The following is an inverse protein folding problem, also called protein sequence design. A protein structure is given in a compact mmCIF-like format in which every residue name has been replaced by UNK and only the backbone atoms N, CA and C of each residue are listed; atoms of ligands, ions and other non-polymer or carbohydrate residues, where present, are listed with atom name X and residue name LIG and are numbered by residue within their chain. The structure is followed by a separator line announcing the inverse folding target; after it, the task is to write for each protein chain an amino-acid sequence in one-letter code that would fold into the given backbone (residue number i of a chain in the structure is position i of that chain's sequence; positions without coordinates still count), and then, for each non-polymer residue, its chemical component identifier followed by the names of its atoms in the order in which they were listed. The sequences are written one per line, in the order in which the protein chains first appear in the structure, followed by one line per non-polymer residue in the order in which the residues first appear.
data_IF_096261584295
#
_entry.id   IF_096261584295
#
_cell.length_a   1.000
_cell.length_b   1.000
_cell.length_c   1.000
_cell.angle_alpha   90.00
_cell.angle_beta   90.00
_cell.angle_gamma   90.00
#
_symmetry.space_group_name_H-M   'P 1'
#
loop_
_entity.id
_entity.type
_entity.pdbx_description
1 polymer ?
#
# COMPACT_ATOMS: atom_id res chain seq x y z
N UNK A 1 18.85 11.45 2.80
CA UNK A 1 17.58 10.53 3.32
C UNK A 1 16.54 11.03 3.07
N UNK A 2 16.24 10.49 1.83
CA UNK A 2 14.99 10.60 0.99
C UNK A 2 13.81 10.20 1.54
N UNK A 3 13.10 11.09 0.78
CA UNK A 3 11.12 10.65 0.79
C UNK A 3 10.86 9.18 0.60
N UNK A 4 11.10 9.00 0.13
CA UNK A 4 11.59 6.83 -0.48
C UNK A 4 11.55 6.04 0.55
N UNK A 5 12.64 6.28 1.58
CA UNK A 5 12.97 5.36 2.44
C UNK A 5 11.74 5.50 3.71
N UNK A 6 11.14 6.36 4.18
CA UNK A 6 10.40 7.10 5.31
C UNK A 6 8.88 6.72 4.51
N UNK A 7 8.45 6.96 3.37
CA UNK A 7 7.52 6.23 2.37
C UNK A 7 7.02 5.23 2.32
N UNK A 8 8.28 4.22 2.16
CA UNK A 8 8.06 2.64 2.57
C UNK A 8 8.30 2.20 3.79
N UNK A 9 8.50 2.95 5.40
CA UNK A 9 8.69 2.47 6.17
C UNK A 9 6.92 2.78 6.63
N UNK A 10 6.35 3.73 6.26
CA UNK A 10 4.33 4.09 6.33
C UNK A 10 4.11 2.94 5.57
N UNK A 11 4.43 2.23 4.52
CA UNK A 11 3.96 1.14 3.73
C UNK A 11 4.42 -0.12 4.30
N UNK A 12 5.27 -0.12 5.48
CA UNK A 12 5.04 -1.29 6.47
C UNK A 12 4.82 -0.82 7.77
N UNK A 13 4.08 0.20 8.28
CA UNK A 13 3.36 0.19 9.21
C UNK A 13 1.72 0.28 9.05
N UNK A 14 1.47 0.57 7.71
CA UNK A 14 0.23 0.01 6.88
C UNK A 14 0.13 -1.66 6.82
N UNK A 15 1.51 -2.24 6.57
CA UNK A 15 1.21 -3.75 6.83
C UNK A 15 1.30 -4.48 7.97
N UNK A 16 1.44 -3.58 9.17
CA UNK A 16 1.34 -3.82 10.24
C UNK A 16 -0.23 -3.82 10.36
N UNK A 17 -1.53 -3.41 9.71
CA UNK A 17 -2.83 -3.90 9.90
C UNK A 17 -3.39 -4.77 9.15
N UNK A 18 -2.34 -4.88 8.17
CA UNK A 18 -2.64 -6.25 7.22
C UNK A 18 -2.59 -7.66 8.25
N UNK A 19 -0.98 -7.77 9.36
CA UNK A 19 -0.76 -8.30 9.74
C UNK A 19 -1.56 -8.61 10.83
N UNK A 20 -2.07 -7.76 11.63
CA UNK A 20 -3.50 -7.67 12.75
C UNK A 20 -4.09 -8.82 12.23
N UNK A 21 -5.11 -8.32 11.03
CA UNK A 21 -6.17 -8.17 10.54
C UNK A 21 -6.18 -9.87 9.63
N UNK A 22 -5.28 -10.14 9.15
CA UNK A 22 -5.03 -11.24 8.52
C UNK A 22 -3.93 -12.21 8.54
N UNK A 23 -4.45 -13.64 8.25
CA UNK A 23 -3.40 -14.56 8.54
C UNK A 23 -1.90 -14.40 7.89
N UNK A 24 -1.28 -13.56 7.42
CA UNK A 24 -0.18 -12.91 7.00
C UNK A 24 0.62 -13.09 7.70
N UNK A 25 2.07 -13.37 7.42
CA UNK A 25 3.37 -13.18 8.28
C UNK A 25 3.76 -11.57 7.55
N UNK A 26 4.64 -11.07 8.34
CA UNK A 26 4.93 -10.00 8.56
C UNK A 26 5.82 -9.93 6.88
N UNK A 27 6.73 -10.77 6.29
CA UNK A 27 7.44 -11.31 5.46
C UNK A 27 6.21 -10.99 4.70
N UNK A 28 5.64 -12.19 4.51
CA UNK A 28 4.19 -12.10 3.50
C UNK A 28 3.77 -11.20 3.09
N UNK A 29 2.99 -10.38 3.73
CA UNK A 29 2.55 -8.75 3.77
C UNK A 29 3.70 -7.49 2.50
N UNK A 30 4.85 -7.89 3.84
CA UNK A 30 6.18 -6.80 3.25
C UNK A 30 6.11 -7.07 1.44
N UNK A 31 5.89 -8.69 1.58
CA UNK A 31 6.20 -9.17 -0.25
C UNK A 31 5.01 -8.72 -0.89
N UNK A 32 3.87 -8.78 -0.67
CA UNK A 32 2.83 -8.41 -1.77
C UNK A 32 2.70 -7.22 -1.24
N UNK A 33 2.96 -6.41 -0.61
CA UNK A 33 2.53 -4.46 -0.73
C UNK A 33 3.83 -4.25 -1.81
N UNK A 34 5.19 -4.66 -1.75
CA UNK A 34 6.36 -4.32 -2.84
C UNK A 34 6.29 -4.37 -3.87
N UNK A 35 5.35 -6.10 -4.24
CA UNK A 35 5.20 -6.68 -5.27
C UNK A 35 4.25 -5.42 -5.75
N UNK A 36 3.39 -5.34 -5.10
CA UNK A 36 1.51 -4.20 -5.65
C UNK A 36 2.49 -2.90 -6.15
N UNK A 37 3.36 -2.59 -5.54
CA UNK A 37 3.88 -1.02 -5.53
C UNK A 37 4.87 -1.16 -7.04
N UNK A 38 5.67 -2.26 -6.93
CA UNK A 38 6.43 -2.40 -8.26
C UNK A 38 5.83 -2.97 -9.36
N UNK A 39 4.70 -3.56 -8.91
CA UNK A 39 3.84 -3.55 -10.37
C UNK A 39 2.97 -2.18 -11.06
N UNK A 40 2.52 -1.27 -10.11
CA UNK A 40 2.21 -0.59 -10.37
C UNK A 40 2.54 0.79 -10.83
N UNK A 41 4.26 1.12 -10.32
CA UNK A 41 5.03 2.03 -11.07
C UNK A 41 5.65 1.67 -12.58
N UNK A 42 5.91 -0.29 -12.66
CA UNK A 42 6.37 -0.46 -14.09
C UNK A 42 4.99 -0.44 -15.21
N UNK A 43 3.75 -0.37 -14.54
CA UNK A 43 2.78 -0.32 -15.24
C UNK A 43 2.06 1.22 -15.68
N UNK A 44 1.89 2.01 -15.06
CA UNK A 44 2.43 3.60 -14.81
C UNK A 44 3.46 4.26 -15.68
N UNK A 45 4.33 3.53 -15.95
CA UNK A 45 6.00 3.80 -16.31
C UNK A 45 6.65 5.24 -15.45
N UNK A 46 6.47 5.13 -14.07
CA UNK A 46 6.96 6.15 -13.22
C UNK A 46 7.88 5.41 -12.27
N UNK A 47 8.60 6.68 -11.40
CA UNK A 47 9.12 6.52 -9.91
C UNK A 47 8.10 6.93 -8.86
N UNK A 48 8.31 6.11 -7.60
CA UNK A 48 8.35 6.81 -6.72
C UNK A 48 8.16 7.90 -6.34
N UNK A 49 9.74 8.92 -6.77
CA UNK A 49 9.95 10.29 -6.87
C UNK A 49 8.96 11.05 -7.24
N UNK A 50 8.83 11.01 -8.79
CA UNK A 50 7.60 11.03 -10.24
C UNK A 50 6.80 11.76 -9.07
N UNK A 51 6.10 10.55 -8.65
CA UNK A 51 4.98 10.53 -8.25
C UNK A 51 4.63 11.40 -7.05
N UNK A 52 5.90 11.34 -6.02
CA UNK A 52 5.49 12.05 -4.82
C UNK A 52 5.63 13.55 -5.45
N UNK A 53 6.01 14.11 -6.45
CA UNK A 53 5.63 15.64 -6.87
C UNK A 53 4.87 15.51 -8.25
N UNK A 54 4.01 14.36 -8.38
CA UNK A 54 2.50 14.54 -9.00
C UNK A 54 1.54 14.78 -8.34
N UNK A 55 0.31 15.28 -8.69
CA UNK A 55 -0.75 16.24 -8.18
C UNK A 55 -1.64 15.11 -7.10
N UNK A 56 -2.21 15.65 -6.10
CA UNK A 56 -2.77 15.03 -5.18
C UNK A 56 -3.79 13.96 -5.83
N UNK A 57 -4.26 14.22 -6.89
CA UNK A 57 -5.22 12.91 -7.67
C UNK A 57 -4.86 12.01 -8.18
N UNK A 58 -3.66 11.81 -9.06
CA UNK A 58 -2.44 10.68 -9.19
C UNK A 58 -1.79 10.24 -8.51
N UNK A 59 -1.80 10.88 -7.05
CA UNK A 59 -0.93 9.92 -5.43
C UNK A 59 -2.04 9.21 -5.09
N UNK A 60 -3.39 9.78 -5.03
CA UNK A 60 -4.32 8.98 -4.79
C UNK A 60 -4.79 7.67 -5.45
N UNK A 61 -4.69 8.21 -7.07
CA UNK A 61 -5.34 6.82 -7.80
C UNK A 61 -4.21 5.84 -7.88
N UNK A 62 -2.77 6.14 -7.42
CA UNK A 62 -1.55 5.42 -7.27
C UNK A 62 -2.34 4.34 -5.93
N UNK A 63 -2.37 5.02 -5.26
CA UNK A 63 -2.60 4.37 -3.23
C UNK A 63 -3.69 3.49 -3.94
N UNK A 64 -4.77 4.16 -4.91
CA UNK A 64 -5.48 3.11 -4.69
C UNK A 64 -5.92 1.61 -5.58
N UNK A 65 -4.90 1.90 -6.59
CA UNK A 65 -4.50 0.86 -7.08
C UNK A 65 -3.60 -0.04 -6.97
N UNK A 66 -2.42 0.13 -5.82
CA UNK A 66 -2.01 -0.49 -5.04
C UNK A 66 -2.85 -1.52 -3.88
N UNK A 67 -3.74 -0.53 -3.09
CA UNK A 67 -4.48 -1.29 -2.64
C UNK A 67 -5.64 -2.52 -3.24
N UNK A 68 -5.82 -1.96 -4.11
CA UNK A 68 -6.84 -3.05 -5.42
C UNK A 68 -5.92 -4.45 -5.34
N UNK A 69 -4.46 -4.18 -5.88
CA UNK A 69 -3.90 -5.45 -6.15
C UNK A 69 -3.34 -6.31 -4.94
N UNK A 70 -3.37 -5.44 -3.76
CA UNK A 70 -3.17 -6.22 -2.76
C UNK A 70 -4.46 -6.99 -1.99
N UNK A 71 -5.51 -6.44 -2.02
CA UNK A 71 -6.57 -7.04 -1.77
C UNK A 71 -6.84 -8.09 -2.44
N UNK A 72 -7.08 -8.06 -4.19
CA UNK A 72 -7.02 -9.32 -5.21
C UNK A 72 -5.49 -10.03 -5.06
N UNK A 73 -4.42 -9.86 -4.43
CA UNK A 73 -3.58 -11.10 -4.28
C UNK A 73 -4.15 -11.53 -2.78
N UNK A 74 -4.43 -11.31 -2.19
CA UNK A 74 -5.04 -11.84 -0.47
C UNK A 74 -6.75 -12.98 -0.72
N UNK A 75 -7.04 -12.15 -1.70
CA UNK A 75 -8.27 -13.04 -2.44
C UNK A 75 -7.88 -14.18 -3.28
N UNK A 76 -6.72 -14.33 -3.61
CA UNK A 76 -6.48 -15.01 -4.52
C UNK A 76 -5.68 -16.12 -4.23
N UNK A 77 -5.46 -16.45 -2.82
CA UNK A 77 -4.86 -17.06 -1.62
C UNK A 77 -5.95 -17.82 -0.24
N UNK A 78 -6.58 -18.79 -0.91
CA UNK A 78 -7.37 -19.48 0.37
C UNK A 78 -7.02 -18.98 1.80
N UNK A 79 -5.81 -19.40 1.57
CA UNK A 79 -4.98 -19.21 3.25
C UNK A 79 -5.30 -17.97 4.11
N UNK A 80 -5.36 -17.01 3.24
CA UNK A 80 -5.01 -15.77 3.77
C UNK A 80 -6.68 -14.92 3.80
N UNK A 81 -7.83 -15.75 3.43
CA UNK A 81 -8.77 -15.34 2.75
C UNK A 81 -9.74 -15.05 4.49
N UNK A 82 -9.82 -14.00 4.70
CA UNK A 82 -10.51 -13.49 5.67
C UNK A 82 -12.31 -12.98 5.72
N UNK A 83 -12.85 -13.30 6.64
CA UNK A 83 -14.79 -12.66 6.96
C UNK A 83 -14.45 -11.01 6.53
N UNK A 84 -13.52 -10.69 7.20
CA UNK A 84 -13.43 -9.12 7.22
C UNK A 84 -12.53 -8.14 6.42
N UNK A 85 -12.26 -8.99 5.35
CA UNK A 85 -10.73 -8.51 4.44
C UNK A 85 -11.26 -6.87 4.09
N UNK A 86 -12.22 -6.56 3.54
CA UNK A 86 -13.10 -5.51 3.11
C UNK A 86 -12.31 -4.37 4.24
N UNK A 87 -12.87 -4.43 5.45
CA UNK A 87 -12.56 -3.72 6.57
C UNK A 87 -11.62 -3.04 6.68
N UNK A 88 -10.46 -4.50 6.62
CA UNK A 88 -8.67 -4.12 6.75
C UNK A 88 -8.47 -3.55 5.28
N UNK A 89 -8.85 -3.89 4.51
CA UNK A 89 -8.14 -3.24 2.67
C UNK A 89 -8.70 -1.60 3.49
N UNK A 90 -10.17 -1.56 3.67
CA UNK A 90 -10.53 -0.26 4.11
C UNK A 90 -9.11 0.49 4.97
N UNK A 91 -9.17 0.14 6.32
CA UNK A 91 -8.63 0.70 6.95
C UNK A 91 -6.78 0.99 6.53
N UNK A 92 -6.43 0.16 5.51
CA UNK A 92 -5.03 0.11 4.85
C UNK A 92 -5.43 1.46 4.03
N UNK A 93 -6.08 1.35 3.39
CA UNK A 93 -6.45 2.66 2.60
C UNK A 93 -6.20 3.92 2.61
N UNK A 94 -6.97 3.86 4.44
CA UNK A 94 -7.03 5.26 4.94
C UNK A 94 -5.60 5.71 5.55
N UNK A 95 -5.14 4.61 6.22
CA UNK A 95 -3.84 5.03 6.81
C UNK A 95 -2.75 5.32 5.65
N UNK A 96 -2.45 4.81 4.38
CA UNK A 96 -1.67 4.93 3.74
C UNK A 96 -1.87 5.98 2.85
N UNK A 97 -3.56 6.57 3.35
CA UNK A 97 -3.85 7.84 2.26
C UNK A 97 -3.29 8.80 3.27
N UNK A 98 -3.74 8.79 4.36
CA UNK A 98 -3.37 9.90 5.52
C UNK A 98 -2.11 9.93 5.81
N UNK A 99 -1.24 8.78 5.82
CA UNK A 99 0.13 8.92 6.10
C UNK A 99 0.91 9.33 4.57
N UNK A 100 0.14 9.50 3.30
CA UNK A 100 1.18 10.37 2.29
C UNK A 100 0.78 12.04 2.16
N UNK A 101 -0.28 12.21 2.60
CA UNK A 101 -0.68 13.23 2.83
C UNK A 101 -0.59 14.49 4.49
N UNK A 102 0.35 13.80 4.72
CA UNK A 102 1.14 14.33 6.24
C UNK A 102 2.52 14.31 5.53
N UNK A 103 2.81 13.92 4.63
CA UNK A 103 4.22 13.63 3.86
C UNK A 103 4.31 15.80 3.02
N UNK A 104 3.26 15.82 2.73
CA UNK A 104 3.09 17.02 1.84
C UNK A 104 2.67 18.26 2.21
N UNK A 105 2.45 18.67 3.72
CA UNK A 105 2.00 20.00 4.71
C UNK A 105 3.47 19.94 5.42
N UNK A 106 4.32 19.33 5.38
CA UNK A 106 5.75 20.27 5.76
C UNK A 106 6.55 20.23 4.95
#
# INVERSE_FOLDING_TARGET
MGASERQLELIIDAAEILIAETRLTKEEAIQIISSSIKKELVKRNTSLEILNISPKPERTSFIRSVVKSVHESIQANPYWKMKNIEKVIESFYKVLHESWQKENEK
#
